data_IF_331433472603
#
_entry.id   IF_331433472603
#
_cell.length_a   1.000
_cell.length_b   1.000
_cell.length_c   1.000
_cell.angle_alpha   90.00
_cell.angle_beta   90.00
_cell.angle_gamma   90.00
#
_symmetry.space_group_name_H-M   'P 1'
#
loop_
_entity.id
_entity.type
_entity.pdbx_description
1 polymer ?
#
# COMPACT_ATOMS: atom_id res chain seq x y z
N UNK A 1 -29.65 9.09 7.90
CA UNK A 1 -28.65 9.35 8.90
C UNK A 1 -27.81 8.61 7.93
N UNK A 2 -26.62 8.67 7.28
CA UNK A 2 -25.69 7.83 6.60
C UNK A 2 -24.62 8.52 7.52
N UNK A 3 -24.12 7.11 8.73
CA UNK A 3 -23.22 7.14 9.29
C UNK A 3 -21.46 7.68 8.60
N UNK A 4 -21.42 8.69 8.68
CA UNK A 4 -19.80 9.21 7.80
C UNK A 4 -19.10 8.76 8.55
N UNK A 5 -18.35 7.40 7.57
CA UNK A 5 -17.39 7.01 8.06
C UNK A 5 -15.99 7.45 8.28
N UNK A 6 -16.16 7.02 9.99
CA UNK A 6 -14.80 7.64 10.62
C UNK A 6 -13.53 6.88 10.03
N UNK A 7 -12.62 8.16 9.38
CA UNK A 7 -11.68 8.32 8.88
C UNK A 7 -10.78 8.31 10.30
N UNK A 8 -10.01 7.20 10.65
CA UNK A 8 -9.08 7.41 11.29
C UNK A 8 -7.93 7.50 10.85
N UNK A 9 -7.26 9.08 10.89
CA UNK A 9 -5.70 9.96 10.73
C UNK A 9 -5.21 9.21 11.69
N UNK A 10 -3.94 8.65 10.97
CA UNK A 10 -2.41 8.51 12.44
C UNK A 10 -1.24 8.28 11.65
N UNK A 11 -0.36 8.65 12.08
CA UNK A 11 1.10 8.84 11.56
C UNK A 11 1.34 6.91 11.52
N UNK A 12 1.62 6.00 9.99
CA UNK A 12 2.51 4.76 9.98
C UNK A 12 3.40 4.63 10.84
N UNK A 13 3.62 3.76 11.70
CA UNK A 13 4.52 3.26 12.29
C UNK A 13 5.42 2.21 11.84
N UNK A 14 4.84 1.55 10.82
CA UNK A 14 5.43 -0.05 10.72
C UNK A 14 4.10 -0.48 9.77
N UNK A 15 4.73 -1.12 8.58
CA UNK A 15 4.44 -2.08 7.61
C UNK A 15 5.02 -3.65 7.47
N UNK A 16 4.45 -4.63 7.22
CA UNK A 16 4.84 -5.81 6.66
C UNK A 16 4.08 -6.30 5.76
N UNK A 17 4.64 -7.35 4.79
CA UNK A 17 3.85 -7.54 3.96
C UNK A 17 4.35 -9.41 3.57
N UNK A 18 3.18 -10.22 3.38
CA UNK A 18 3.51 -11.30 2.89
C UNK A 18 2.46 -11.97 1.94
N UNK A 19 3.17 -13.05 1.29
CA UNK A 19 2.36 -13.82 -0.07
C UNK A 19 1.60 -15.15 0.79
N UNK A 20 -0.10 -15.26 0.94
CA UNK A 20 -0.29 -16.98 1.50
C UNK A 20 -1.52 -16.71 0.22
N UNK A 21 -1.37 -18.13 -0.27
CA UNK A 21 -2.20 -18.79 -1.14
C UNK A 21 -2.49 -17.58 -2.45
N UNK A 22 -1.44 -16.99 -2.59
CA UNK A 22 -1.56 -15.97 -3.87
C UNK A 22 -2.12 -14.61 -3.93
N UNK A 23 -2.56 -14.72 -2.53
CA UNK A 23 -3.00 -13.61 -2.26
C UNK A 23 -1.53 -12.64 -1.24
N UNK A 24 -2.02 -10.93 -1.20
CA UNK A 24 -0.47 -10.34 -0.77
C UNK A 24 -1.72 -10.14 0.92
N UNK A 25 -1.10 -10.75 2.13
CA UNK A 25 -1.61 -9.89 3.27
C UNK A 25 -0.51 -9.03 4.05
N UNK A 26 -1.06 -8.00 3.71
CA UNK A 26 -0.53 -6.19 4.14
C UNK A 26 -1.04 -6.25 5.50
N UNK A 27 -0.39 -5.88 6.64
CA UNK A 27 0.06 -5.88 7.60
C UNK A 27 0.24 -3.87 8.01
N UNK A 28 -0.38 -2.97 8.33
CA UNK A 28 -0.29 -1.83 8.77
C UNK A 28 -0.64 -1.64 9.96
N UNK A 29 0.63 -0.58 10.96
CA UNK A 29 0.23 0.39 12.13
C UNK A 29 0.35 1.53 12.09
N UNK A 30 -0.39 2.16 12.63
CA UNK A 30 -0.48 3.26 12.94
C UNK A 30 -0.68 3.91 14.24
N UNK A 31 -0.58 5.18 14.92
CA UNK A 31 -0.75 5.79 15.92
C UNK A 31 -1.29 7.19 15.38
N UNK A 32 -2.40 7.97 16.52
CA UNK A 32 -2.79 8.98 16.69
C UNK A 32 -2.55 9.94 17.44
N UNK A 33 -1.42 9.88 18.19
CA UNK A 33 -1.05 10.59 19.14
C UNK A 33 0.70 10.86 18.93
N UNK A 34 1.34 11.68 19.37
CA UNK A 34 2.96 12.37 19.16
C UNK A 34 3.75 11.06 19.89
N UNK A 35 5.18 10.94 19.67
CA UNK A 35 5.68 10.01 20.85
C UNK A 35 6.02 10.76 22.29
N UNK A 36 6.11 10.34 23.11
CA UNK A 36 6.10 8.77 23.28
C UNK A 36 4.76 7.68 23.07
N UNK A 37 4.57 6.97 22.29
CA UNK A 37 3.85 5.67 22.38
C UNK A 37 3.40 4.62 22.87
N UNK A 38 2.50 3.80 23.23
CA UNK A 38 2.69 2.64 24.51
C UNK A 38 1.99 1.78 23.28
N UNK A 39 2.24 0.72 23.44
CA UNK A 39 1.68 -0.43 22.60
C UNK A 39 -0.01 -0.65 21.93
N UNK A 40 -0.87 -0.26 23.02
CA UNK A 40 -2.06 0.19 23.58
C UNK A 40 -2.16 1.35 22.28
N UNK A 41 -1.66 2.15 22.28
CA UNK A 41 -1.88 3.23 20.97
C UNK A 41 -1.41 2.90 19.72
N UNK A 42 -1.25 1.66 19.35
CA UNK A 42 -0.88 1.25 17.56
C UNK A 42 -1.96 0.37 17.16
N UNK A 43 -2.71 1.11 16.18
CA UNK A 43 -4.00 0.52 15.62
C UNK A 43 -3.34 0.12 14.63
N UNK A 44 -3.81 -1.53 14.48
CA UNK A 44 -2.99 -2.86 13.33
C UNK A 44 -4.35 -2.83 12.08
N UNK A 45 -4.21 -2.39 11.23
CA UNK A 45 -4.96 -3.33 10.20
C UNK A 45 -4.44 -4.05 9.22
N UNK A 46 -5.05 -5.22 8.55
CA UNK A 46 -4.77 -6.03 7.72
C UNK A 46 -5.78 -6.28 6.41
N UNK A 47 -4.76 -6.11 5.57
CA UNK A 47 -5.23 -6.34 3.99
C UNK A 47 -4.98 -7.48 3.67
N UNK A 48 -6.53 -8.06 3.35
CA UNK A 48 -5.73 -9.43 2.10
C UNK A 48 -6.87 -8.96 0.64
N UNK A 49 -5.24 -9.09 -0.51
CA UNK A 49 -5.48 -8.82 -1.58
C UNK A 49 -4.83 -9.57 -2.72
N UNK A 50 -6.15 -9.80 -3.54
CA UNK A 50 -4.84 -10.36 -5.02
C UNK A 50 -4.49 -9.21 -5.59
N UNK A 51 -3.56 -10.11 -7.08
CA UNK A 51 -2.40 -9.46 -7.06
C UNK A 51 -3.03 -8.07 -7.87
N UNK A 52 -4.07 -7.96 -8.49
CA UNK A 52 -4.28 -7.00 -9.12
C UNK A 52 -4.97 -5.41 -8.35
N UNK A 53 -5.45 -6.27 -7.11
CA UNK A 53 -5.35 -4.96 -5.85
C UNK A 53 -4.33 -4.64 -5.53
N UNK A 54 -3.52 -5.62 -5.08
CA UNK A 54 -1.93 -5.41 -4.89
C UNK A 54 -1.36 -4.03 -5.74
N UNK A 55 -1.48 -4.44 -7.51
CA UNK A 55 -0.55 -3.66 -8.18
C UNK A 55 -1.53 -2.50 -8.11
N UNK A 56 -2.48 -2.38 -8.28
CA UNK A 56 -3.35 -0.77 -7.88
C UNK A 56 -2.64 -0.44 -6.75
N UNK A 57 -2.95 -0.71 -5.59
CA UNK A 57 -2.04 0.14 -4.20
C UNK A 57 -0.87 0.06 -4.52
N UNK A 58 -0.03 -0.42 -5.01
CA UNK A 58 1.14 -0.11 -5.74
C UNK A 58 1.33 1.06 -6.35
N UNK A 59 0.98 1.13 -7.02
CA UNK A 59 0.46 2.60 -8.25
C UNK A 59 -0.01 3.13 -7.59
N UNK A 60 -0.64 3.06 -7.10
CA UNK A 60 -1.25 4.60 -6.14
C UNK A 60 -0.34 5.44 -5.21
N UNK A 61 0.57 4.36 -4.61
CA UNK A 61 1.49 4.95 -3.42
C UNK A 61 2.86 5.34 -4.16
N UNK A 62 3.31 4.61 -5.01
CA UNK A 62 3.92 5.42 -6.14
C UNK A 62 3.70 7.02 -6.82
N UNK A 63 2.58 6.81 -7.14
CA UNK A 63 2.32 8.29 -7.75
C UNK A 63 1.87 9.08 -7.05
N UNK A 64 1.75 9.20 -5.59
CA UNK A 64 1.61 9.91 -4.49
C UNK A 64 2.91 9.84 -3.65
N UNK A 65 4.02 9.13 -4.15
CA UNK A 65 5.14 9.73 -3.85
C UNK A 65 5.90 10.56 -4.38
N UNK A 66 5.26 11.16 -6.05
CA UNK A 66 6.10 11.84 -6.91
C UNK A 66 7.03 11.04 -7.25
N UNK A 67 7.03 9.35 -7.39
CA UNK A 67 8.26 8.54 -8.13
C UNK A 67 7.34 8.18 -9.61
N UNK A 68 7.44 8.31 -10.23
CA UNK A 68 7.31 7.26 -11.46
C UNK A 68 6.80 6.16 -11.51
N UNK A 69 6.22 5.60 -12.15
CA UNK A 69 6.10 4.46 -12.10
C UNK A 69 7.21 3.31 -12.44
N UNK A 70 7.99 2.25 -12.27
CA UNK A 70 8.88 1.72 -12.82
C UNK A 70 9.27 1.66 -14.42
N UNK A 71 9.74 2.17 -15.67
CA UNK A 71 9.56 2.33 -16.71
C UNK A 71 9.72 0.73 -17.01
N UNK A 72 8.82 0.20 -17.64
CA UNK A 72 8.61 -0.86 -18.31
C UNK A 72 9.89 -1.17 -19.34
N UNK A 73 10.84 -0.63 -19.53
CA UNK A 73 11.61 -0.74 -20.43
C UNK A 73 11.81 -1.58 -21.25
N UNK A 74 11.67 -3.01 -21.07
CA UNK A 74 11.35 -4.17 -21.95
C UNK A 74 10.62 -4.33 -22.82
N UNK A 75 9.24 -3.11 -22.85
CA UNK A 75 8.52 -3.19 -24.41
C UNK A 75 9.42 -2.48 -25.40
N UNK A 76 9.94 -1.10 -25.42
CA UNK A 76 11.17 -1.06 -26.19
C UNK A 76 11.29 -1.72 -27.23
N UNK A 77 12.58 -2.87 -26.63
CA UNK A 77 12.81 -3.61 -27.26
C UNK A 77 12.10 -4.43 -28.35
N UNK A 78 11.55 -5.08 -27.61
CA UNK A 78 10.15 -5.33 -29.24
C UNK A 78 9.80 -4.94 -29.69
N UNK A 79 9.34 -3.47 -29.47
CA UNK A 79 8.57 -2.55 -30.52
C UNK A 79 9.87 -2.34 -31.51
N UNK A 80 10.94 -2.08 -31.47
CA UNK A 80 11.98 -1.93 -32.12
C UNK A 80 12.45 -2.94 -33.09
N UNK A 81 11.78 -4.33 -32.74
CA UNK A 81 11.92 -5.28 -33.88
C UNK A 81 11.06 -5.60 -34.29
N UNK A 82 9.62 -5.13 -34.14
CA UNK A 82 8.24 -5.67 -35.01
C UNK A 82 7.70 -4.08 -34.74
N UNK A 83 7.91 -2.81 -35.37
CA UNK A 83 7.55 -1.50 -35.77
C UNK A 83 8.79 -0.64 -35.74
#
# INVERSE_FOLDING_TARGET
MTEKAHIDYGALVGWTSSWVDGRLALRVQSVTKPPPHDKQDVHTHVYLMDRNQAAQLANFLFEMGDHSKPDTGGRKLLKRLFG
#
